data_IF_194705182696
#
_entry.id   IF_194705182696
#
_cell.length_a   1.000
_cell.length_b   1.000
_cell.length_c   1.000
_cell.angle_alpha   90.00
_cell.angle_beta   90.00
_cell.angle_gamma   90.00
#
_symmetry.space_group_name_H-M   'P 1'
#
loop_
_entity.id
_entity.type
_entity.pdbx_description
1 polymer ?
#
# COMPACT_ATOMS: atom_id res chain seq x y z
N UNK A 1 -29.44 25.33 51.31
CA UNK A 1 -29.56 24.49 50.66
C UNK A 1 -29.79 24.76 48.91
N UNK A 2 -30.60 25.06 48.82
CA UNK A 2 -30.68 25.29 47.40
C UNK A 2 -29.39 25.58 46.62
N UNK A 3 -28.43 26.77 46.91
CA UNK A 3 -27.24 27.35 46.72
C UNK A 3 -26.22 26.06 46.32
N UNK A 4 -26.12 25.02 47.17
CA UNK A 4 -25.22 24.06 47.36
C UNK A 4 -25.69 22.54 46.03
N UNK A 5 -26.92 22.94 46.39
CA UNK A 5 -27.49 22.00 45.51
C UNK A 5 -27.09 22.01 43.77
N UNK A 6 -27.66 23.80 43.54
CA UNK A 6 -26.93 24.25 41.98
C UNK A 6 -25.51 24.01 41.94
N UNK A 7 -25.00 24.46 42.97
CA UNK A 7 -23.07 24.01 42.48
C UNK A 7 -22.98 22.82 42.46
N UNK A 8 -23.40 21.59 43.16
CA UNK A 8 -23.13 20.00 42.76
C UNK A 8 -23.70 19.51 42.03
N UNK A 9 -25.17 20.14 41.25
CA UNK A 9 -26.05 19.72 40.17
C UNK A 9 -24.41 20.02 39.13
N UNK A 10 -24.15 21.33 38.86
CA UNK A 10 -23.22 21.72 38.15
C UNK A 10 -21.87 21.52 37.59
N UNK A 11 -21.19 21.00 38.82
CA UNK A 11 -20.08 19.92 38.98
C UNK A 11 -20.29 19.04 38.27
N UNK A 12 -21.77 18.21 38.68
CA UNK A 12 -21.74 17.23 38.08
C UNK A 12 -22.04 17.16 36.62
N UNK A 13 -22.23 17.76 36.11
CA UNK A 13 -22.54 18.46 34.52
C UNK A 13 -21.05 18.75 33.76
N UNK A 14 -20.64 19.41 34.64
CA UNK A 14 -19.44 19.61 34.29
C UNK A 14 -18.39 18.64 34.15
N UNK A 15 -18.26 17.52 35.42
CA UNK A 15 -17.69 16.31 35.43
C UNK A 15 -18.47 15.75 33.92
N UNK A 16 -19.61 15.10 33.79
CA UNK A 16 -20.06 14.56 33.11
C UNK A 16 -19.78 14.70 31.44
N UNK A 17 -19.86 16.27 31.06
CA UNK A 17 -19.24 16.23 30.03
C UNK A 17 -17.65 16.31 29.76
N UNK A 18 -16.93 16.81 30.64
CA UNK A 18 -15.63 16.00 30.74
C UNK A 18 -15.14 15.16 30.35
N UNK A 19 -15.93 13.99 30.57
CA UNK A 19 -15.47 12.59 30.76
C UNK A 19 -16.62 12.46 29.50
N UNK A 20 -17.55 12.77 29.25
CA UNK A 20 -18.04 12.23 27.60
C UNK A 20 -17.38 13.35 26.43
N UNK A 21 -16.39 14.26 26.48
CA UNK A 21 -15.45 14.67 25.84
C UNK A 21 -13.79 14.31 25.63
N UNK A 22 -13.79 13.28 26.29
CA UNK A 22 -12.59 12.16 26.55
C UNK A 22 -12.94 11.03 25.81
N UNK A 23 -13.79 10.51 26.45
CA UNK A 23 -13.89 8.95 26.38
C UNK A 23 -15.34 8.38 25.40
N UNK A 24 -16.30 10.01 24.97
CA UNK A 24 -17.21 9.24 23.83
C UNK A 24 -16.52 9.10 22.46
N UNK A 25 -17.44 8.29 22.04
CA UNK A 25 -17.28 7.88 20.60
C UNK A 25 -17.22 9.37 19.41
N UNK A 26 -17.35 10.89 19.81
CA UNK A 26 -16.62 11.73 18.61
C UNK A 26 -15.62 13.41 19.79
N UNK A 27 -14.82 11.95 21.01
CA UNK A 27 -13.74 12.66 21.63
C UNK A 27 -12.88 12.79 21.18
N UNK A 28 -11.92 13.67 21.34
CA UNK A 28 -10.63 13.77 20.67
C UNK A 28 -9.43 12.58 20.12
N UNK A 29 -9.77 11.12 21.24
CA UNK A 29 -9.17 10.15 20.71
C UNK A 29 -9.54 9.19 19.42
N UNK A 30 -10.67 9.37 19.07
CA UNK A 30 -11.68 8.82 18.11
C UNK A 30 -11.03 9.69 16.74
N UNK A 31 -10.70 11.04 16.64
CA UNK A 31 -9.97 11.34 15.58
C UNK A 31 -7.93 11.08 15.57
N UNK A 32 -7.34 11.01 16.19
CA UNK A 32 -6.37 10.59 16.84
C UNK A 32 -6.28 8.85 16.12
N UNK A 33 -6.93 8.01 16.33
CA UNK A 33 -7.14 6.70 15.83
C UNK A 33 -7.43 7.31 14.11
N UNK A 34 -8.67 7.31 13.48
CA UNK A 34 -8.65 8.17 12.40
C UNK A 34 -7.69 8.22 11.62
N UNK A 35 -6.77 9.26 12.18
CA UNK A 35 -5.22 9.72 11.46
C UNK A 35 -4.35 8.99 11.62
N UNK A 36 -4.13 7.72 12.89
CA UNK A 36 -3.48 6.56 12.62
C UNK A 36 -4.00 5.93 11.29
N UNK A 37 -5.00 5.40 11.29
CA UNK A 37 -5.36 4.10 10.57
C UNK A 37 -5.53 4.71 8.96
N UNK A 38 -5.25 5.73 8.75
CA UNK A 38 -5.54 7.09 7.54
C UNK A 38 -4.04 7.18 6.91
N UNK A 39 -2.78 7.32 7.71
CA UNK A 39 -1.54 6.85 7.98
C UNK A 39 -0.98 5.86 7.43
N UNK A 40 -1.69 4.21 7.84
CA UNK A 40 -1.32 3.18 7.69
C UNK A 40 -1.93 2.93 6.43
N UNK A 41 -3.23 3.09 6.10
CA UNK A 41 -4.38 2.96 5.12
C UNK A 41 -3.06 3.74 3.68
N UNK A 42 -2.70 4.41 3.64
CA UNK A 42 -1.92 5.30 2.79
C UNK A 42 -0.69 4.49 2.43
N UNK A 43 0.35 4.35 3.30
CA UNK A 43 0.89 3.35 3.22
C UNK A 43 1.17 2.52 2.45
N UNK A 44 0.13 1.35 3.11
CA UNK A 44 -0.33 0.28 2.13
C UNK A 44 -0.32 0.18 0.97
N UNK A 45 -1.35 1.74 0.19
CA UNK A 45 -1.79 1.96 -1.01
C UNK A 45 -0.67 2.24 -1.62
N UNK A 46 0.07 2.92 -1.30
CA UNK A 46 1.52 3.43 -2.26
C UNK A 46 2.43 2.33 -2.32
N UNK A 47 2.58 1.00 -1.29
CA UNK A 47 3.05 -0.12 -1.41
C UNK A 47 2.62 -0.92 -2.62
N UNK A 48 1.27 -0.94 -2.75
CA UNK A 48 0.32 -1.42 -4.16
C UNK A 48 0.64 -0.95 -5.23
N UNK A 49 0.70 0.48 -5.02
CA UNK A 49 0.74 1.29 -6.04
C UNK A 49 1.93 0.87 -6.90
N UNK A 50 3.15 0.56 -6.27
CA UNK A 50 4.61 0.25 -6.81
C UNK A 50 4.55 -1.25 -7.12
N UNK A 51 4.05 -2.48 -6.59
CA UNK A 51 3.95 -3.49 -7.35
C UNK A 51 2.98 -3.36 -8.32
N UNK A 52 1.99 -2.79 -8.34
CA UNK A 52 0.70 -2.42 -9.79
C UNK A 52 2.09 -2.12 -11.28
N UNK A 53 2.74 -0.78 -10.60
CA UNK A 53 3.75 -0.16 -11.98
C UNK A 53 5.13 -1.25 -12.20
N UNK A 54 4.93 -2.17 -10.78
CA UNK A 54 6.24 -3.14 -11.48
C UNK A 54 5.86 -4.22 -12.34
N UNK A 55 4.77 -5.07 -11.71
CA UNK A 55 3.91 -5.58 -12.77
C UNK A 55 3.65 -5.12 -14.24
N UNK A 56 2.73 -3.88 -14.55
CA UNK A 56 2.79 -3.15 -15.85
C UNK A 56 4.06 -3.00 -16.66
N UNK A 57 4.95 -2.85 -15.72
CA UNK A 57 6.34 -2.68 -16.70
C UNK A 57 7.20 -4.33 -17.00
N UNK A 58 6.62 -4.95 -16.20
CA UNK A 58 7.07 -6.52 -16.88
C UNK A 58 5.94 -6.73 -18.10
N UNK A 59 5.18 -6.54 -17.57
CA UNK A 59 3.88 -6.80 -18.64
C UNK A 59 4.29 -5.90 -19.72
N UNK A 60 4.62 -4.84 -20.28
CA UNK A 60 4.88 -3.95 -20.97
C UNK A 60 6.25 -5.07 -21.54
N UNK A 61 7.43 -5.26 -20.79
CA UNK A 61 8.31 -5.88 -21.25
C UNK A 61 8.25 -7.04 -22.14
N UNK A 62 7.23 -8.01 -21.53
CA UNK A 62 6.64 -9.25 -22.21
C UNK A 62 5.91 -9.06 -23.13
N UNK A 63 5.33 -7.83 -23.73
CA UNK A 63 4.32 -7.90 -24.63
C UNK A 63 5.25 -7.48 -26.34
N UNK A 64 4.83 -8.10 -27.14
CA UNK A 64 5.40 -8.25 -28.85
C UNK A 64 6.04 -7.16 -29.14
N UNK A 65 5.70 -5.87 -28.58
CA UNK A 65 6.13 -4.66 -29.26
C UNK A 65 7.79 -4.41 -28.64
N UNK A 66 8.11 -5.17 -27.24
CA UNK A 66 9.24 -4.89 -26.74
C UNK A 66 10.14 -6.37 -26.40
N UNK A 67 9.42 -7.15 -26.78
CA UNK A 67 10.15 -8.82 -26.68
C UNK A 67 10.73 -8.97 -28.27
N UNK A 68 11.76 -8.58 -28.87
CA UNK A 68 12.19 -8.99 -29.81
C UNK A 68 12.43 -10.50 -29.92
N UNK A 69 11.44 -10.90 -30.71
CA UNK A 69 11.50 -12.41 -30.98
C UNK A 69 12.59 -13.20 -31.67
N UNK A 70 13.22 -12.27 -32.36
CA UNK A 70 14.76 -12.45 -33.28
C UNK A 70 15.56 -13.17 -31.88
N UNK A 71 15.90 -11.84 -31.11
CA UNK A 71 16.89 -11.98 -30.26
C UNK A 71 16.36 -13.19 -29.12
N UNK A 72 15.32 -13.67 -29.17
CA UNK A 72 14.92 -14.82 -28.06
C UNK A 72 15.21 -16.22 -28.68
N UNK A 73 15.15 -15.92 -30.20
CA UNK A 73 15.66 -17.42 -31.09
C UNK A 73 16.59 -17.41 -31.23
N UNK A 74 17.47 -16.51 -31.41
CA UNK A 74 19.11 -16.30 -31.05
C UNK A 74 19.31 -16.80 -29.80
N UNK A 75 19.24 -16.27 -29.30
CA UNK A 75 19.33 -17.05 -27.63
C UNK A 75 18.80 -18.35 -27.38
N UNK A 76 17.46 -18.96 -28.13
CA UNK A 76 17.28 -20.47 -27.57
C UNK A 76 17.78 -21.18 -28.74
N UNK A 77 18.94 -20.83 -29.99
CA UNK A 77 19.70 -21.65 -30.73
C UNK A 77 21.10 -21.99 -30.00
N UNK A 78 21.64 -20.39 -29.22
CA UNK A 78 22.70 -20.76 -28.32
C UNK A 78 22.54 -21.56 -27.58
N UNK A 79 21.74 -21.51 -26.79
CA UNK A 79 21.35 -22.40 -25.10
C UNK A 79 21.20 -23.75 -25.21
N UNK A 80 20.11 -23.94 -26.44
CA UNK A 80 19.45 -25.05 -26.58
C UNK A 80 20.08 -26.39 -27.94
N UNK A 81 20.92 -25.22 -28.53
CA UNK A 81 22.83 -25.84 -29.20
C UNK A 81 22.39 -26.51 -30.82
N UNK A 82 20.85 -25.85 -31.14
CA UNK A 82 20.52 -25.88 -32.69
C UNK A 82 21.41 -25.83 -33.39
N UNK A 83 23.07 -25.76 -33.11
CA UNK A 83 23.99 -25.38 -34.33
C UNK A 83 23.76 -27.04 -34.95
N UNK A 84 23.56 -26.82 -36.07
CA UNK A 84 23.20 -28.03 -37.05
C UNK A 84 24.63 -28.51 -37.12
N UNK A 85 24.52 -30.02 -37.20
CA UNK A 85 26.06 -30.55 -36.95
C UNK A 85 26.85 -30.89 -38.05
N UNK A 86 26.90 -29.81 -38.91
CA UNK A 86 27.52 -29.73 -39.95
C UNK A 86 28.28 -28.73 -40.38
N UNK A 87 28.58 -27.36 -39.43
CA UNK A 87 29.50 -26.25 -39.60
C UNK A 87 30.71 -27.00 -39.14
N UNK A 88 31.80 -27.37 -40.54
CA UNK A 88 33.31 -27.08 -39.91
C UNK A 88 33.94 -26.23 -39.57
N UNK A 89 34.26 -25.86 -38.37
CA UNK A 89 35.33 -24.93 -38.15
C UNK A 89 36.81 -25.11 -38.43
N UNK A 90 37.05 -24.15 -39.50
CA UNK A 90 38.76 -24.53 -39.95
C UNK A 90 39.20 -23.21 -39.10
N UNK A 91 40.35 -23.83 -38.13
CA UNK A 91 41.45 -22.86 -37.58
C UNK A 91 42.24 -23.56 -36.56
#
# INVERSE_FOLDING_TARGET
>A
MGLLIYFAVAFGLGVYFTFAAVQGDYGLFRRAEIQAETVELRAQLDRLNMRVAEMENLTRRLSDTFLDIDLLDQQARDVLGLLRSDEIVIR
#
